data_IF_765647516115
#
_entry.id   IF_765647516115
#
_cell.length_a   1.000
_cell.length_b   1.000
_cell.length_c   1.000
_cell.angle_alpha   90.00
_cell.angle_beta   90.00
_cell.angle_gamma   90.00
#
_symmetry.space_group_name_H-M   'P 1'
#
loop_
_entity.id
_entity.type
_entity.pdbx_description
1 polymer ?
#
# COMPACT_ATOMS: atom_id res chain seq x y z
N UNK A 1 -7.06 -4.13 -30.20
CA UNK A 1 -8.57 -5.32 -29.14
C UNK A 1 -7.38 -4.50 -28.06
N UNK A 2 -8.57 -3.69 -27.31
CA UNK A 2 -8.57 -3.27 -26.06
C UNK A 2 -7.51 -4.28 -25.31
N UNK A 3 -6.54 -4.30 -24.38
CA UNK A 3 -5.82 -4.94 -23.26
C UNK A 3 -6.62 -4.68 -21.98
N UNK A 4 -6.64 -6.00 -21.62
CA UNK A 4 -7.23 -6.46 -20.90
C UNK A 4 -6.90 -5.81 -19.40
N UNK A 5 -7.95 -5.01 -18.50
CA UNK A 5 -7.64 -4.22 -17.45
C UNK A 5 -6.57 -4.78 -16.18
N UNK A 6 -5.84 -4.59 -16.57
CA UNK A 6 -3.91 -5.02 -15.45
C UNK A 6 -5.02 -5.16 -14.06
N UNK A 7 -4.64 -6.36 -13.41
CA UNK A 7 -5.31 -7.05 -12.09
C UNK A 7 -5.50 -5.63 -10.91
N UNK A 8 -4.58 -5.12 -10.80
CA UNK A 8 -4.61 -3.67 -9.80
C UNK A 8 -5.65 -2.77 -10.07
N UNK A 9 -6.28 -2.70 -11.47
CA UNK A 9 -7.39 -2.21 -12.00
C UNK A 9 -8.92 -2.73 -11.10
N UNK A 10 -8.94 -3.74 -10.92
CA UNK A 10 -10.24 -4.52 -11.25
C UNK A 10 -10.50 -4.28 -9.21
N UNK A 11 -11.58 -4.39 -8.89
CA UNK A 11 -12.58 -4.07 -7.55
C UNK A 11 -11.76 -5.29 -6.26
N UNK A 12 -11.54 -4.62 -5.35
CA UNK A 12 -10.84 -5.36 -4.15
C UNK A 12 -11.69 -6.44 -3.72
N UNK A 13 -12.97 -6.69 -4.39
CA UNK A 13 -13.93 -7.64 -3.83
C UNK A 13 -14.13 -9.08 -5.04
N UNK A 14 -13.56 -8.14 -6.55
CA UNK A 14 -13.06 -9.35 -7.14
C UNK A 14 -11.83 -9.95 -7.30
N UNK A 15 -11.26 -9.15 -6.89
CA UNK A 15 -9.65 -9.72 -6.57
C UNK A 15 -9.38 -10.65 -5.53
N UNK A 16 -10.17 -9.87 -4.09
CA UNK A 16 -10.17 -11.54 -2.99
C UNK A 16 -11.12 -12.70 -2.73
N UNK A 17 -12.13 -12.55 -4.24
CA UNK A 17 -12.87 -13.75 -4.75
C UNK A 17 -12.65 -14.69 -5.73
N UNK A 18 -11.25 -14.04 -6.31
CA UNK A 18 -10.25 -14.57 -7.75
C UNK A 18 -9.16 -15.50 -6.97
N UNK A 19 -8.51 -14.94 -6.06
CA UNK A 19 -7.57 -15.67 -5.18
C UNK A 19 -7.96 -16.73 -4.47
N UNK A 20 -9.64 -16.34 -3.45
CA UNK A 20 -10.04 -17.62 -3.14
C UNK A 20 -10.40 -19.07 -4.10
N UNK A 21 -10.54 -18.62 -5.12
CA UNK A 21 -10.95 -19.56 -6.49
C UNK A 21 -9.55 -20.01 -7.24
N UNK A 22 -8.78 -19.01 -6.84
CA UNK A 22 -7.40 -19.64 -7.26
C UNK A 22 -7.22 -19.80 -8.66
N UNK A 23 -7.92 -18.47 -9.58
CA UNK A 23 -8.03 -17.87 -10.78
C UNK A 23 -6.66 -16.84 -10.98
N UNK A 24 -6.41 -16.36 -9.71
CA UNK A 24 -5.06 -15.59 -9.83
C UNK A 24 -4.43 -15.90 -7.97
N UNK A 25 -3.23 -15.48 -7.99
CA UNK A 25 -2.26 -15.95 -7.32
C UNK A 25 -2.10 -14.21 -6.26
N UNK A 26 -1.87 -14.36 -5.01
CA UNK A 26 -1.30 -13.24 -4.67
C UNK A 26 0.06 -12.21 -4.94
N UNK A 27 0.84 -13.14 -5.54
CA UNK A 27 1.96 -13.04 -5.85
C UNK A 27 1.70 -12.27 -7.49
N UNK A 28 1.04 -13.04 -8.19
CA UNK A 28 0.08 -12.29 -9.90
C UNK A 28 -0.44 -10.48 -9.19
N UNK A 29 -1.44 -10.58 -8.81
CA UNK A 29 -1.62 -9.04 -8.21
C UNK A 29 -0.60 -8.13 -7.25
N UNK A 30 -0.16 -8.79 -6.32
CA UNK A 30 0.71 -8.28 -5.86
C UNK A 30 2.22 -7.55 -6.73
N UNK A 31 2.36 -7.80 -7.99
CA UNK A 31 3.81 -7.72 -9.38
C UNK A 31 2.87 -6.54 -9.66
N UNK A 32 1.45 -7.01 -10.30
CA UNK A 32 0.85 -5.90 -11.24
C UNK A 32 0.55 -4.36 -9.93
N UNK A 33 0.45 -4.40 -8.75
CA UNK A 33 0.22 -3.25 -7.90
C UNK A 33 1.57 -2.57 -7.77
N UNK A 34 2.74 -3.20 -7.51
CA UNK A 34 4.03 -2.82 -7.70
C UNK A 34 4.58 -1.67 -9.02
N UNK A 35 4.02 -3.16 -10.06
CA UNK A 35 4.04 -1.99 -11.19
C UNK A 35 3.45 -0.95 -11.86
N UNK A 36 2.48 -0.84 -11.06
CA UNK A 36 1.63 0.35 -11.24
C UNK A 36 1.91 1.53 -10.33
N UNK A 37 2.69 1.04 -9.15
CA UNK A 37 3.30 1.54 -8.13
C UNK A 37 5.03 2.24 -9.22
N UNK A 38 5.46 1.65 -9.61
CA UNK A 38 7.24 1.98 -10.00
C UNK A 38 6.75 2.80 -11.67
N UNK A 39 5.46 2.53 -12.32
CA UNK A 39 5.54 3.51 -13.27
C UNK A 39 4.70 4.74 -12.91
N UNK A 40 4.13 5.09 -11.66
CA UNK A 40 3.38 6.36 -11.65
C UNK A 40 3.50 6.96 -10.68
N UNK A 41 4.60 6.61 -9.37
CA UNK A 41 5.34 7.28 -8.46
C UNK A 41 6.40 8.30 -8.93
N UNK A 42 7.35 8.09 -9.53
CA UNK A 42 8.14 8.72 -9.98
C UNK A 42 7.49 10.66 -10.43
N UNK A 43 6.27 10.36 -11.19
CA UNK A 43 5.44 11.49 -11.12
C UNK A 43 4.67 11.87 -10.15
N UNK A 44 4.05 11.33 -9.44
CA UNK A 44 2.40 11.50 -8.22
C UNK A 44 3.45 11.51 -6.98
N UNK A 45 4.68 10.98 -6.34
CA UNK A 45 4.83 10.76 -5.34
C UNK A 45 3.73 10.57 -3.92
N UNK A 46 3.04 9.59 -4.36
CA UNK A 46 2.17 8.81 -3.48
C UNK A 46 2.36 7.51 -2.12
N UNK A 47 3.67 6.88 -2.57
CA UNK A 47 4.33 5.74 -2.00
C UNK A 47 5.52 6.22 -1.59
N UNK A 48 5.72 6.65 -0.40
CA UNK A 48 6.79 7.17 0.32
C UNK A 48 7.89 6.57 0.75
N UNK A 49 7.56 5.11 1.45
CA UNK A 49 8.19 3.99 1.98
C UNK A 49 8.18 2.57 1.41
N UNK A 50 8.46 2.17 0.38
CA UNK A 50 8.27 0.91 -0.35
C UNK A 50 8.56 -0.13 0.69
N UNK A 51 7.94 -1.21 0.38
CA UNK A 51 8.76 -2.55 1.27
C UNK A 51 8.52 -4.15 0.37
N UNK A 52 8.53 -3.81 -0.96
CA UNK A 52 8.32 -4.41 -2.02
C UNK A 52 8.80 -6.18 -1.77
N UNK A 53 10.38 -6.06 -1.22
CA UNK A 53 10.73 -7.71 -1.18
C UNK A 53 10.21 -8.28 0.24
N UNK A 54 9.74 -7.54 1.52
CA UNK A 54 9.23 -8.19 2.36
C UNK A 54 7.58 -8.81 1.98
N UNK A 55 7.09 -7.82 1.38
CA UNK A 55 5.83 -8.41 0.59
C UNK A 55 6.20 -9.04 -1.02
N UNK A 56 6.82 -9.80 -1.27
CA UNK A 56 6.90 -10.52 -2.16
C UNK A 56 6.71 -11.85 -1.54
N UNK A 57 7.81 -11.58 0.15
CA UNK A 57 8.21 -13.24 0.80
C UNK A 57 6.49 -13.40 1.57
N UNK A 58 6.28 -12.40 2.20
CA UNK A 58 4.57 -12.49 2.61
C UNK A 58 3.37 -13.28 1.31
N UNK A 59 3.68 -12.49 0.11
CA UNK A 59 2.90 -13.02 -0.63
C UNK A 59 2.69 -14.71 -1.36
N UNK A 60 3.99 -14.99 -1.22
CA UNK A 60 4.70 -16.26 -1.39
C UNK A 60 4.12 -17.18 -0.20
N UNK A 61 4.19 -16.44 1.03
CA UNK A 61 4.12 -17.43 1.44
C UNK A 61 2.09 -17.60 1.63
N UNK A 62 1.33 -16.39 0.94
CA UNK A 62 -0.15 -17.01 1.49
C UNK A 62 -0.35 -17.50 0.33
N UNK A 63 0.64 -17.46 -1.01
CA UNK A 63 0.13 -18.87 -2.17
C UNK A 63 0.24 -19.98 -2.03
N UNK A 64 1.21 -20.24 -0.94
CA UNK A 64 1.44 -21.71 -0.20
C UNK A 64 0.36 -21.75 0.44
N UNK A 65 0.09 -20.99 1.30
CA UNK A 65 -0.62 -21.54 2.55
C UNK A 65 -2.29 -21.81 1.99
N UNK A 66 -2.70 -21.64 0.61
CA UNK A 66 -4.05 -21.48 0.34
C UNK A 66 -4.48 -23.04 -0.26
N UNK A 67 -3.85 -23.98 0.68
CA UNK A 67 -4.57 -25.31 0.37
C UNK A 67 -5.81 -26.08 0.50
N UNK A 68 -5.80 -25.47 1.77
CA UNK A 68 -7.38 -26.83 2.46
C UNK A 68 -8.05 -26.12 3.61
N UNK A 69 -8.55 -24.37 3.00
CA UNK A 69 -9.28 -24.03 4.80
C UNK A 69 -9.70 -22.52 4.81
N UNK A 70 -10.55 -22.06 5.46
CA UNK A 70 -11.04 -20.93 5.75
C UNK A 70 -9.97 -19.54 5.48
N UNK A 71 -9.67 -19.36 4.43
CA UNK A 71 -9.15 -17.86 4.23
C UNK A 71 -9.05 -17.01 4.93
N UNK A 72 -8.46 -15.85 5.76
CA UNK A 72 -8.43 -14.59 6.10
C UNK A 72 -9.38 -13.74 5.29
N UNK A 73 -10.21 -12.92 6.14
CA UNK A 73 -10.96 -12.02 4.62
C UNK A 73 -10.15 -11.09 4.11
N UNK A 74 -8.94 -11.16 4.33
CA UNK A 74 -7.97 -10.06 3.07
C UNK A 74 -6.83 -10.84 2.81
N UNK A 75 -6.99 -12.37 2.85
CA UNK A 75 -5.65 -12.96 2.59
C UNK A 75 -5.46 -12.69 0.95
N UNK A 76 -3.92 -12.57 1.42
CA UNK A 76 -3.04 -12.14 0.42
C UNK A 76 -3.15 -11.12 -0.19
N UNK A 77 -4.15 -10.02 -0.03
CA UNK A 77 -4.63 -8.46 -0.47
C UNK A 77 -3.60 -7.75 -0.35
N UNK A 78 -3.29 -6.99 -1.01
CA UNK A 78 -2.21 -6.10 -1.11
C UNK A 78 -2.60 -4.88 -0.63
N UNK A 79 -2.51 -4.02 0.13
CA UNK A 79 -2.29 -2.58 1.25
C UNK A 79 -1.42 -1.86 1.36
N UNK A 80 -1.61 -0.66 1.42
CA UNK A 80 -0.97 0.56 1.58
C UNK A 80 -1.46 0.93 2.91
N UNK A 81 -0.10 1.55 3.53
CA UNK A 81 -0.36 2.18 5.01
C UNK A 81 -0.29 3.40 4.85
N UNK A 82 -1.07 4.72 5.31
CA UNK A 82 -0.71 6.25 5.71
C UNK A 82 0.67 6.11 6.26
N UNK A 83 1.25 7.36 6.01
CA UNK A 83 2.76 7.55 6.99
C UNK A 83 2.25 8.64 8.58
N UNK A 84 1.22 8.82 8.88
CA UNK A 84 0.73 8.71 9.94
C UNK A 84 0.57 6.90 10.76
N UNK A 85 0.50 5.69 10.35
CA UNK A 85 0.31 5.12 11.15
C UNK A 85 1.24 4.14 11.49
N UNK A 86 1.70 3.90 12.72
CA UNK A 86 2.83 2.86 13.39
C UNK A 86 2.64 1.57 12.87
N UNK A 87 4.11 1.09 11.58
CA UNK A 87 4.15 0.12 11.15
C UNK A 87 4.90 -0.57 11.85
N UNK A 88 5.05 -1.56 12.41
CA UNK A 88 6.60 -2.32 13.02
C UNK A 88 7.58 -3.06 11.84
N UNK A 89 9.02 -2.32 11.99
CA UNK A 89 9.95 -2.66 10.85
C UNK A 89 9.88 -1.49 10.04
N UNK A 90 8.52 -0.81 9.65
CA UNK A 90 8.74 -0.13 8.04
C UNK A 90 8.46 1.39 8.86
N UNK A 91 9.51 2.32 8.20
CA UNK A 91 9.76 3.66 8.61
C UNK A 91 8.18 4.56 8.41
N UNK A 92 8.24 5.41 9.17
CA UNK A 92 6.97 5.76 9.84
C UNK A 92 7.57 7.17 10.36
N UNK A 93 7.10 8.26 9.06
CA UNK A 93 7.96 9.67 9.52
C UNK A 93 6.55 10.46 10.02
N UNK A 94 5.21 10.53 10.29
CA UNK A 94 4.26 11.37 10.32
C UNK A 94 4.54 12.52 9.24
N UNK A 95 5.64 12.40 7.85
CA UNK A 95 5.49 13.48 7.28
C UNK A 95 6.44 14.69 8.18
N UNK A 96 7.36 14.06 9.00
CA UNK A 96 7.66 15.28 9.97
C UNK A 96 9.03 14.92 9.84
N UNK A 97 10.13 15.92 9.78
CA UNK A 97 11.45 16.16 9.56
C UNK A 97 12.37 14.96 11.39
N UNK A 98 11.10 15.60 12.21
CA UNK A 98 11.46 14.99 13.45
C UNK A 98 11.74 13.54 13.75
N UNK A 99 11.04 12.91 12.86
CA UNK A 99 10.55 11.56 12.79
C UNK A 99 11.38 10.95 11.27
N UNK A 100 12.23 11.36 11.00
CA UNK A 100 12.47 11.30 9.04
C UNK A 100 13.44 9.53 9.51
N UNK A 101 13.73 9.70 10.53
CA UNK A 101 14.15 8.05 10.69
C UNK A 101 13.52 7.14 11.41
N UNK A 102 12.49 7.54 12.07
CA UNK A 102 11.47 6.73 12.76
C UNK A 102 11.28 5.45 12.97
N UNK A 103 11.29 4.86 12.86
CA UNK A 103 11.29 2.85 12.75
C UNK A 103 10.70 2.39 13.83
N UNK A 104 8.89 2.16 13.83
CA UNK A 104 8.03 1.61 15.13
C UNK A 104 8.60 0.07 15.15
N UNK A 105 8.73 -0.22 16.47
CA UNK A 105 9.08 -1.51 17.05
C UNK A 105 7.65 -1.97 17.67
N UNK A 106 6.48 -1.52 16.86
CA UNK A 106 5.10 -2.09 17.03
C UNK A 106 4.03 -2.06 15.98
N UNK A 107 3.00 -2.70 15.50
CA UNK A 107 2.01 -2.09 14.84
C UNK A 107 1.20 -1.32 15.56
N UNK A 108 0.42 -0.18 14.85
CA UNK A 108 -0.57 0.29 15.34
C UNK A 108 -1.66 -0.75 15.12
N UNK A 109 -2.68 -0.43 15.89
CA UNK A 109 -3.57 -1.57 16.01
C UNK A 109 -4.56 -2.49 15.17
N UNK A 110 -4.65 -1.31 14.27
CA UNK A 110 -5.39 -0.96 12.32
C UNK A 110 -4.42 -2.06 12.27
N UNK A 111 -3.45 -1.55 12.11
CA UNK A 111 -2.24 -2.36 10.99
C UNK A 111 -2.23 -4.11 11.41
N UNK A 112 -2.43 -3.93 12.85
CA UNK A 112 -2.15 -5.37 13.14
C UNK A 112 -3.56 -6.31 12.66
N UNK A 113 -4.44 -5.28 12.99
CA UNK A 113 -5.78 -6.22 12.68
C UNK A 113 -5.84 -6.48 10.47
N UNK A 114 -5.16 -5.88 9.96
CA UNK A 114 -5.61 -5.88 8.92
C UNK A 114 -4.04 -7.01 8.21
N UNK A 115 -3.21 -7.05 8.87
CA UNK A 115 -2.26 -8.46 8.97
C UNK A 115 -2.70 -9.55 9.25
N UNK A 116 -3.66 -9.44 10.22
CA UNK A 116 -4.47 -10.71 11.23
C UNK A 116 -5.30 -11.33 9.94
N UNK A 117 -5.97 -10.00 9.50
CA UNK A 117 -6.85 -10.80 8.40
C UNK A 117 -6.50 -11.21 7.11
N UNK A 118 -5.03 -11.19 7.14
CA UNK A 118 -4.44 -11.20 5.92
C UNK A 118 -3.82 -10.61 4.79
N UNK A 119 -3.87 -9.47 4.98
CA UNK A 119 -3.13 -8.33 4.37
C UNK A 119 -1.75 -8.14 3.76
N UNK A 120 -1.50 -7.87 2.81
CA UNK A 120 0.37 -7.59 2.36
C UNK A 120 0.46 -6.03 2.40
N UNK A 121 1.46 -5.88 3.74
CA UNK A 121 1.70 -4.50 3.28
C UNK A 121 2.61 -4.04 2.55
N UNK A 122 2.49 -3.33 1.06
CA UNK A 122 3.20 -2.99 0.06
C UNK A 122 3.96 -1.51 0.03
N UNK A 123 3.75 -1.22 1.87
CA UNK A 123 4.68 0.35 1.67
C UNK A 123 3.92 1.29 2.50
N UNK A 124 4.32 2.56 2.82
CA UNK A 124 3.75 3.81 3.73
C UNK A 124 3.22 4.93 2.24
N UNK A 125 1.83 5.02 2.18
CA UNK A 125 1.52 6.77 1.93
C UNK A 125 2.02 7.95 2.33
N UNK A 126 1.90 8.65 1.51
CA UNK A 126 2.45 10.03 1.86
C UNK A 126 1.12 10.53 2.58
N UNK A 127 1.63 11.67 3.40
CA UNK A 127 0.19 12.53 4.30
C UNK A 127 1.58 13.92 4.62
N UNK A 128 0.58 15.32 4.86
CA UNK A 128 0.89 15.88 5.47
C UNK A 128 1.50 16.06 7.02
N UNK A 129 2.27 16.85 7.10
CA UNK A 129 3.12 16.67 8.65
C UNK A 129 2.06 16.65 9.62
N UNK A 130 1.77 14.94 10.49
CA UNK A 130 1.16 14.95 11.34
C UNK A 130 -0.36 14.65 11.04
N UNK A 131 -0.86 14.53 10.07
CA UNK A 131 -1.90 14.65 9.30
C UNK A 131 -2.28 16.13 9.17
N UNK A 132 -1.95 16.73 9.70
CA UNK A 132 -2.45 18.49 9.57
C UNK A 132 -2.78 18.90 8.31
N UNK A 133 -3.58 19.58 7.63
CA UNK A 133 -3.72 20.16 6.70
C UNK A 133 -4.56 19.51 5.34
N UNK A 134 -5.06 19.98 4.91
CA UNK A 134 -6.05 19.70 3.71
C UNK A 134 -5.26 19.53 2.26
N UNK A 135 -3.73 19.70 1.99
CA UNK A 135 -3.32 19.24 1.00
C UNK A 135 -1.65 18.16 1.69
N UNK A 136 -1.31 16.83 0.61
CA UNK A 136 -0.59 15.80 1.20
C UNK A 136 0.29 17.26 0.60
N UNK A 137 1.51 17.18 1.58
CA UNK A 137 3.06 18.23 1.41
C UNK A 137 3.51 18.15 2.63
N UNK A 138 5.05 17.54 2.38
CA UNK A 138 5.65 17.78 3.82
C UNK A 138 7.13 18.17 3.45
N UNK A 139 8.13 18.09 4.15
CA UNK A 139 9.19 18.81 4.00
C UNK A 139 10.60 17.34 4.06
N UNK A 140 9.69 15.76 4.30
CA UNK A 140 10.35 14.72 3.99
C UNK A 140 10.41 14.80 3.04
N UNK A 141 9.42 14.04 2.24
CA UNK A 141 8.93 13.48 1.05
C UNK A 141 8.22 14.71 -0.05
N UNK A 142 8.06 16.00 0.21
CA UNK A 142 7.37 16.81 -0.77
C UNK A 142 5.84 16.52 -1.16
N UNK A 143 5.54 16.79 -2.41
CA UNK A 143 3.87 17.27 -2.58
C UNK A 143 3.29 15.73 -3.24
N UNK A 144 2.32 15.38 -3.24
CA UNK A 144 1.83 14.36 -3.79
C UNK A 144 0.72 15.27 -4.58
N UNK A 145 0.75 14.48 -6.49
CA UNK A 145 0.31 15.21 -7.12
C UNK A 145 -0.99 14.60 -7.66
N UNK A 146 -1.87 15.58 -8.04
CA UNK A 146 -3.25 15.08 -8.73
C UNK A 146 -2.55 14.36 -10.25
N UNK A 147 -3.45 12.58 -10.00
CA UNK A 147 -3.00 11.96 -11.45
C UNK A 147 -3.50 12.60 -12.46
N UNK A 148 -4.66 13.32 -12.24
CA UNK A 148 -5.51 13.70 -13.68
C UNK A 148 -4.72 15.60 -13.84
N UNK A 149 -4.09 15.86 -12.96
CA UNK A 149 -3.67 17.53 -13.40
C UNK A 149 -2.09 17.60 -12.72
N UNK A 150 -0.95 16.93 -12.95
CA UNK A 150 0.09 16.60 -12.02
C UNK A 150 0.71 18.55 -11.44
N UNK A 151 -0.12 19.19 -12.22
CA UNK A 151 -0.03 20.42 -11.75
C UNK A 151 -0.51 21.05 -10.41
N UNK A 152 -1.90 20.39 -9.96
CA UNK A 152 -2.56 20.29 -8.79
C UNK A 152 -1.94 19.54 -7.64
N UNK A 153 -2.03 19.74 -6.24
CA UNK A 153 -2.00 18.92 -5.62
C UNK A 153 -2.94 17.57 -5.60
N UNK A 154 -3.02 16.44 -4.85
CA UNK A 154 -4.28 15.57 -4.52
C UNK A 154 -5.22 15.97 -3.60
N UNK A 155 -4.96 17.17 -2.94
CA UNK A 155 -5.89 17.27 -1.75
C UNK A 155 -5.05 16.17 -0.52
N UNK A 156 -5.94 16.12 0.66
CA UNK A 156 -5.27 15.33 1.72
C UNK A 156 -6.78 15.43 3.05
N UNK A 157 -6.33 15.04 3.65
CA UNK A 157 -5.26 14.12 4.38
C UNK A 157 -4.26 12.99 4.03
N UNK A 158 -5.36 12.34 2.97
CA UNK A 158 -4.75 10.80 2.91
C UNK A 158 -4.30 10.52 0.77
N UNK A 159 -3.59 11.95 0.23
CA UNK A 159 -3.21 12.03 -0.81
C UNK A 159 -2.65 11.15 -1.56
N UNK A 160 -2.13 10.44 -0.47
CA UNK A 160 -1.02 9.15 -1.52
C UNK A 160 -1.70 8.15 -1.24
N UNK A 161 -3.51 7.90 -0.94
CA UNK A 161 -3.97 6.69 -0.91
C UNK A 161 -4.37 6.88 -2.31
#
# INVERSE_FOLDING_TARGET
MGESPALCDQSAVWLRDAIRRREITSGELLESCIQRIEEMNPTLYTVVTPCFDAAREQAAVADAANKDGDLAPLHGMPILIKDLTETEGLRTTFGSRAFADHVPTQDDPIVARLRDAGAIVLGKTNTPEFGAGANTTNEVFGSTRNPMNTNLTSGGSSGGS
#
